data_IF_988828378156
#
_entry.id   IF_988828378156
#
_cell.length_a   1.000
_cell.length_b   1.000
_cell.length_c   1.000
_cell.angle_alpha   90.00
_cell.angle_beta   90.00
_cell.angle_gamma   90.00
#
_symmetry.space_group_name_H-M   'P 1'
#
loop_
_entity.id
_entity.type
_entity.pdbx_description
1 polymer ?
#
# COMPACT_ATOMS: atom_id res chain seq x y z
N UNK A 1 5.60 5.76 -12.25
CA UNK A 1 5.63 5.29 -13.34
C UNK A 1 6.09 6.43 -14.25
N UNK A 2 5.68 5.81 -15.74
CA UNK A 2 6.24 7.03 -17.22
C UNK A 2 5.44 6.22 -17.90
N UNK A 3 4.69 7.33 -18.73
CA UNK A 3 3.61 6.86 -19.89
C UNK A 3 4.72 6.30 -20.90
N UNK A 4 4.75 5.46 -21.64
CA UNK A 4 5.10 4.93 -22.92
C UNK A 4 4.50 5.51 -23.94
N UNK A 5 3.23 5.51 -23.90
CA UNK A 5 1.96 5.88 -24.77
C UNK A 5 1.05 6.76 -24.34
N UNK A 6 -0.20 6.96 -25.00
CA UNK A 6 -1.25 7.72 -24.62
C UNK A 6 -1.78 6.82 -23.57
N UNK A 7 -2.72 6.82 -22.27
CA UNK A 7 -3.18 6.13 -21.71
C UNK A 7 -4.25 6.41 -20.75
N UNK A 8 -5.81 6.12 -20.63
CA UNK A 8 -7.05 5.91 -20.36
C UNK A 8 -6.85 5.83 -18.86
N UNK A 9 -7.38 6.76 -18.00
CA UNK A 9 -7.50 6.60 -16.35
C UNK A 9 -8.74 6.88 -16.14
N UNK A 10 -9.69 6.70 -15.15
CA UNK A 10 -11.17 7.04 -14.83
C UNK A 10 -10.88 8.78 -14.89
N UNK A 11 -9.89 9.33 -14.63
CA UNK A 11 -9.86 10.83 -14.22
C UNK A 11 -9.45 11.39 -15.54
N UNK A 12 -9.66 10.74 -16.84
CA UNK A 12 -8.80 11.45 -18.13
C UNK A 12 -7.73 10.65 -19.01
N UNK A 13 -7.66 11.46 -20.17
CA UNK A 13 -6.04 10.85 -20.59
C UNK A 13 -4.97 11.18 -20.37
N UNK A 14 -3.85 10.63 -20.08
CA UNK A 14 -2.70 10.51 -19.87
C UNK A 14 -1.95 10.73 -20.96
N UNK A 15 -1.21 11.93 -21.70
CA UNK A 15 -0.58 11.32 -22.63
C UNK A 15 1.02 10.39 -23.00
N UNK A 16 1.39 10.41 -23.69
CA UNK A 16 2.92 9.87 -23.51
C UNK A 16 3.59 10.66 -23.21
N UNK A 17 4.82 9.97 -22.67
CA UNK A 17 6.11 10.25 -22.00
C UNK A 17 5.93 11.30 -21.01
N UNK A 18 4.85 11.13 -19.79
CA UNK A 18 4.94 11.39 -18.87
C UNK A 18 4.63 11.08 -17.87
N UNK A 19 5.60 12.09 -16.56
CA UNK A 19 5.68 11.10 -15.06
C UNK A 19 4.45 10.93 -14.47
N UNK A 20 4.12 9.59 -13.83
CA UNK A 20 3.29 9.54 -13.10
C UNK A 20 3.27 9.23 -11.77
N UNK A 21 3.18 9.67 -10.32
CA UNK A 21 3.20 9.29 -9.63
C UNK A 21 1.91 8.66 -8.56
N UNK A 22 2.52 7.30 -7.80
CA UNK A 22 1.42 6.59 -7.47
C UNK A 22 1.48 6.96 -5.87
N UNK A 23 0.02 7.50 -5.20
CA UNK A 23 0.13 7.99 -3.94
C UNK A 23 -0.67 6.70 -3.20
N UNK A 24 0.40 5.58 -2.99
CA UNK A 24 0.05 4.72 -2.05
C UNK A 24 -0.75 4.82 -0.56
N UNK A 25 -0.49 5.84 -0.03
CA UNK A 25 -1.11 6.29 0.85
C UNK A 25 -2.62 6.89 1.04
N UNK A 26 -2.55 7.87 0.24
CA UNK A 26 -3.99 7.76 -0.20
C UNK A 26 -4.86 6.43 -0.80
N UNK A 27 -4.30 5.63 -1.66
CA UNK A 27 -5.05 4.22 -1.98
C UNK A 27 -5.45 3.01 -0.61
N UNK A 28 -4.55 3.31 0.38
CA UNK A 28 -4.30 3.03 1.17
C UNK A 28 -5.68 3.30 2.52
N UNK A 29 -6.21 5.06 2.57
CA UNK A 29 -7.22 5.51 3.14
C UNK A 29 -8.19 5.60 2.04
N UNK A 30 -8.34 4.71 0.91
CA UNK A 30 -9.56 5.36 0.05
C UNK A 30 -10.66 4.94 0.76
N UNK A 31 -11.86 5.73 0.72
CA UNK A 31 -13.30 4.93 1.15
C UNK A 31 -14.20 3.60 0.62
N UNK A 32 -13.84 3.95 -0.78
CA UNK A 32 -14.20 2.93 -1.83
C UNK A 32 -13.17 1.56 -1.74
N UNK A 33 -12.29 1.18 -1.28
CA UNK A 33 -11.48 0.37 -0.93
C UNK A 33 -11.37 -0.21 0.64
N UNK A 34 -11.36 0.90 1.54
CA UNK A 34 -11.41 0.25 3.14
C UNK A 34 -12.51 1.44 3.81
N UNK A 35 -13.19 0.58 4.43
CA UNK A 35 -14.27 1.09 5.67
C UNK A 35 -13.34 1.77 6.20
N UNK A 36 -13.55 2.99 6.86
CA UNK A 36 -13.29 4.08 8.19
C UNK A 36 -11.59 3.41 8.05
N UNK A 37 -11.04 4.06 6.60
CA UNK A 37 -9.70 4.14 6.37
C UNK A 37 -8.68 5.22 7.01
N UNK A 38 -9.09 5.96 7.78
CA UNK A 38 -8.31 6.25 8.48
C UNK A 38 -8.38 6.21 10.09
N UNK A 39 -8.84 4.97 10.62
CA UNK A 39 -8.90 4.16 11.89
C UNK A 39 -7.80 2.69 11.64
N UNK A 40 -7.00 2.95 12.71
CA UNK A 40 -6.37 2.11 13.11
C UNK A 40 -6.62 0.81 13.64
N UNK A 41 -7.18 -0.04 13.08
CA UNK A 41 -8.17 -1.81 13.26
C UNK A 41 -7.39 -2.98 13.22
N UNK A 42 -6.54 -3.69 13.67
CA UNK A 42 -5.91 -4.14 13.33
C UNK A 42 -7.23 -6.05 13.29
N UNK A 43 -8.15 -5.40 13.56
CA UNK A 43 -9.30 -6.67 13.48
C UNK A 43 -10.24 -6.50 12.36
N UNK A 44 -9.78 -5.64 11.19
CA UNK A 44 -10.41 -5.16 9.73
C UNK A 44 -10.36 -6.34 8.67
N UNK A 45 -11.71 -6.21 8.11
CA UNK A 45 -11.37 -6.97 7.34
C UNK A 45 -10.87 -7.55 6.13
N UNK A 46 -10.82 -8.74 5.77
CA UNK A 46 -9.13 -9.40 4.88
C UNK A 46 -10.05 -9.42 3.94
N UNK A 47 -11.19 -9.81 3.60
CA UNK A 47 -11.93 -9.47 2.16
C UNK A 47 -12.22 -8.19 1.63
N UNK A 48 -12.02 -7.19 2.06
CA UNK A 48 -11.59 -5.96 1.86
C UNK A 48 -10.40 -5.74 0.22
N UNK A 49 -9.97 -4.28 0.33
CA UNK A 49 -8.65 -4.66 -0.87
C UNK A 49 -7.61 -5.04 0.21
N UNK A 50 -6.07 -4.98 -0.64
CA UNK A 50 -5.18 -4.85 -0.31
C UNK A 50 -4.48 -3.84 -0.49
N UNK A 51 -3.41 -3.63 0.80
CA UNK A 51 -2.66 -2.73 1.51
C UNK A 51 -1.68 -2.61 -0.16
N UNK A 52 -1.38 -1.22 -0.69
CA UNK A 52 -0.21 -1.34 -1.25
C UNK A 52 0.84 -1.18 -0.57
N UNK A 53 1.10 -1.16 0.79
CA UNK A 53 1.99 -0.94 1.21
C UNK A 53 3.69 -1.38 1.03
N UNK A 54 3.51 -2.38 -0.05
CA UNK A 54 4.73 -3.48 -0.51
C UNK A 54 4.36 -3.51 -2.23
N UNK A 55 3.90 -2.39 -2.62
CA UNK A 55 3.78 -2.71 -3.95
C UNK A 55 2.52 -3.48 -4.64
N UNK A 56 2.30 -3.54 -5.51
CA UNK A 56 1.59 -4.74 -6.41
C UNK A 56 2.16 -5.12 -7.84
N UNK A 57 1.28 -6.21 -8.16
CA UNK A 57 2.02 -6.64 -9.50
C UNK A 57 3.29 -7.17 -9.69
N UNK A 58 3.84 -6.27 -10.97
CA UNK A 58 5.18 -7.45 -11.42
C UNK A 58 5.91 -6.96 -11.11
N UNK A 59 5.95 -5.36 -10.04
CA UNK A 59 7.36 -4.77 -9.46
C UNK A 59 6.33 -4.74 -7.49
N UNK A 60 5.90 -5.61 -7.08
CA UNK A 60 5.68 -5.94 -5.56
C UNK A 60 6.90 -6.57 -5.20
N UNK A 61 6.49 -6.25 -3.86
CA UNK A 61 8.08 -5.72 -3.03
C UNK A 61 8.80 -7.05 -2.76
N UNK A 62 9.89 -7.91 -3.77
CA UNK A 62 10.45 -9.00 -3.89
C UNK A 62 10.50 -9.61 -2.05
N UNK A 63 10.61 -8.73 -0.95
CA UNK A 63 11.36 -8.93 0.37
C UNK A 63 9.98 -8.91 1.22
N UNK A 64 8.99 -8.79 0.53
CA UNK A 64 7.47 -8.98 1.15
C UNK A 64 7.56 -9.83 2.32
N UNK A 65 7.77 -10.94 2.31
CA UNK A 65 7.86 -12.35 2.98
C UNK A 65 8.45 -11.79 4.38
N UNK A 66 9.93 -11.42 4.12
CA UNK A 66 11.17 -11.42 4.79
C UNK A 66 10.32 -9.78 6.22
N UNK A 67 10.40 -8.77 5.38
CA UNK A 67 9.93 -7.23 5.77
C UNK A 67 8.72 -7.78 6.82
N UNK A 68 7.46 -8.91 6.55
CA UNK A 68 6.54 -8.92 7.50
C UNK A 68 6.99 -10.23 8.72
N UNK A 69 8.31 -10.56 8.45
CA UNK A 69 9.01 -11.41 9.43
C UNK A 69 9.73 -10.46 10.61
N UNK A 70 10.17 -10.00 9.76
CA UNK A 70 11.35 -8.68 10.26
C UNK A 70 10.35 -7.58 11.62
N UNK A 71 8.96 -7.08 10.63
CA UNK A 71 8.23 -6.75 11.52
C UNK A 71 7.71 -7.31 12.32
N UNK A 72 7.46 -8.32 12.73
CA UNK A 72 7.07 -9.32 14.39
C UNK A 72 7.85 -9.58 14.69
N UNK A 73 8.79 -9.90 14.70
CA UNK A 73 10.04 -9.54 15.69
C UNK A 73 10.66 -8.50 16.00
N UNK A 74 10.52 -7.80 15.45
CA UNK A 74 11.28 -6.17 16.01
C UNK A 74 10.10 -5.62 17.14
N UNK A 75 8.64 -6.07 16.48
CA UNK A 75 7.38 -5.45 17.54
C UNK A 75 7.26 -5.83 18.30
N UNK A 76 7.34 -7.28 18.61
CA UNK A 76 8.05 -8.05 19.86
C UNK A 76 8.93 -7.95 20.74
N UNK A 77 10.23 -7.55 19.89
CA UNK A 77 11.04 -7.42 21.21
C UNK A 77 10.82 -5.40 21.51
N UNK A 78 10.46 -4.59 20.73
CA UNK A 78 10.19 -3.55 21.06
C UNK A 78 9.32 -3.57 22.32
N UNK A 79 8.22 -4.04 22.55
CA UNK A 79 7.36 -3.96 23.64
C UNK A 79 7.84 -4.38 24.67
N UNK A 80 8.74 -5.53 24.43
CA UNK A 80 9.58 -6.53 25.67
C UNK A 80 10.21 -5.24 25.74
N UNK A 81 10.92 -4.60 25.45
CA UNK A 81 12.40 -3.29 25.72
C UNK A 81 11.51 -2.31 26.09
N UNK A 82 10.44 -2.06 25.52
CA UNK A 82 9.85 -0.51 25.89
C UNK A 82 7.86 -0.58 26.39
N UNK A 83 7.60 -1.18 26.99
CA UNK A 83 6.40 -1.43 27.98
C UNK A 83 5.76 -0.67 27.82
N UNK A 84 5.64 0.53 27.62
CA UNK A 84 4.86 2.02 28.04
C UNK A 84 4.76 2.77 27.06
#
# INVERSE_FOLDING_TARGET
RYTLKETEVPSGTIPAHKPVFLMNAAANRDSRAFDDGETFDITRDRTQAQNLGLGYGIHSCLGAALARLETTVALEHLLDFMPR
#
